data_IF_122824132472
#
_entry.id   IF_122824132472
#
_cell.length_a   1.000
_cell.length_b   1.000
_cell.length_c   1.000
_cell.angle_alpha   90.00
_cell.angle_beta   90.00
_cell.angle_gamma   90.00
#
_symmetry.space_group_name_H-M   'P 1'
#
loop_
_entity.id
_entity.type
_entity.pdbx_description
1 polymer ?
#
# COMPACT_ATOMS: atom_id res chain seq x y z
N UNK A 1 -5.51 -14.21 5.15
CA UNK A 1 -4.12 -13.91 5.62
C UNK A 1 -4.31 -12.66 6.05
N UNK A 2 -3.67 -12.37 6.83
CA UNK A 2 -3.74 -10.72 7.38
C UNK A 2 -2.11 -10.24 6.91
N UNK A 3 -1.68 -9.57 6.18
CA UNK A 3 -0.41 -8.91 5.88
C UNK A 3 -0.25 -7.47 6.45
N UNK A 4 0.55 -7.28 7.22
CA UNK A 4 0.85 -6.13 7.86
C UNK A 4 2.81 -5.63 7.32
N UNK A 5 2.35 -4.23 7.21
CA UNK A 5 3.92 -3.77 6.54
C UNK A 5 3.76 -2.39 7.29
N UNK A 6 4.91 -2.49 8.99
CA UNK A 6 5.03 -1.76 9.97
C UNK A 6 6.46 -1.10 9.45
N UNK A 7 6.57 0.47 9.35
CA UNK A 7 8.02 1.47 9.42
C UNK A 7 8.17 2.13 10.27
N UNK A 8 9.57 2.65 11.37
CA UNK A 8 9.14 3.43 11.85
C UNK A 8 10.24 4.84 11.04
N UNK A 9 9.79 4.99 9.94
CA UNK A 9 9.89 6.46 9.30
C UNK A 9 9.51 7.59 9.84
N UNK A 10 9.06 8.82 8.80
CA UNK A 10 8.46 9.94 9.08
C UNK A 10 7.01 10.40 9.29
N UNK A 11 6.63 8.91 8.67
CA UNK A 11 4.96 8.58 8.95
C UNK A 11 4.55 9.73 7.62
N UNK A 12 3.08 9.47 8.05
CA UNK A 12 2.26 10.11 6.41
C UNK A 12 1.40 11.17 7.69
N UNK A 13 1.55 12.48 6.98
CA UNK A 13 0.43 13.94 7.81
C UNK A 13 -0.77 12.98 7.87
N UNK A 14 -2.30 13.32 8.53
CA UNK A 14 -3.36 12.79 8.23
C UNK A 14 -3.82 13.37 7.58
N UNK A 15 -3.68 14.89 6.39
CA UNK A 15 -4.42 15.39 5.70
C UNK A 15 -4.24 14.78 4.36
N UNK A 16 -2.75 13.75 4.16
CA UNK A 16 -2.44 13.34 3.00
C UNK A 16 -2.92 12.02 2.65
N UNK A 17 -3.00 11.12 4.15
CA UNK A 17 -4.43 9.81 4.01
C UNK A 17 -5.07 8.86 2.87
N UNK A 18 -5.98 10.60 2.93
CA UNK A 18 -6.93 10.20 1.62
C UNK A 18 -6.55 9.89 0.33
N UNK A 19 -5.71 10.74 0.05
CA UNK A 19 -5.11 11.09 -1.50
C UNK A 19 -3.82 9.61 -1.23
N UNK A 20 -3.05 9.47 -0.83
CA UNK A 20 -1.55 8.51 -1.07
C UNK A 20 -1.98 7.65 -1.76
N UNK A 21 -2.96 7.04 -2.35
CA UNK A 21 -3.40 5.95 -2.94
C UNK A 21 -3.98 6.29 -4.50
N UNK A 22 -3.85 7.50 -4.74
CA UNK A 22 -3.84 8.81 -6.07
C UNK A 22 -2.74 8.40 -6.78
N UNK A 23 -3.27 8.22 -7.99
CA UNK A 23 -1.87 8.49 -9.41
C UNK A 23 -1.06 9.52 -9.28
N UNK A 24 -0.10 9.70 -9.32
CA UNK A 24 0.73 10.51 -9.02
C UNK A 24 1.26 11.47 -7.84
N UNK A 25 0.82 10.87 -6.75
CA UNK A 25 0.17 11.84 -5.26
C UNK A 25 1.53 11.60 -4.89
N UNK A 26 2.46 12.60 -4.34
CA UNK A 26 3.56 12.29 -3.62
C UNK A 26 2.90 13.58 -2.51
N UNK A 27 3.47 12.98 -1.06
CA UNK A 27 3.20 14.10 0.14
C UNK A 27 4.41 15.12 -0.07
N UNK A 28 5.56 14.85 -0.64
CA UNK A 28 6.65 15.50 0.00
C UNK A 28 6.85 15.83 -2.25
N UNK A 29 6.71 17.38 -2.37
CA UNK A 29 6.47 18.18 -3.40
C UNK A 29 7.86 18.38 -3.61
N UNK A 30 9.01 18.21 -3.34
CA UNK A 30 10.89 18.63 -3.92
C UNK A 30 10.70 17.47 -5.09
N UNK A 31 11.07 18.62 -5.82
CA UNK A 31 10.84 18.17 -7.61
C UNK A 31 11.78 17.43 -8.02
N UNK A 32 13.09 16.57 -7.14
CA UNK A 32 13.81 15.91 -7.57
C UNK A 32 13.08 14.30 -8.05
N UNK A 33 13.42 14.18 -9.16
CA UNK A 33 13.28 12.98 -9.58
C UNK A 33 14.36 12.14 -9.21
N UNK A 34 15.72 12.60 -8.49
CA UNK A 34 16.30 11.48 -8.27
C UNK A 34 16.13 10.70 -7.06
N UNK A 35 15.37 11.22 -6.17
CA UNK A 35 15.10 10.65 -4.49
C UNK A 35 13.54 10.50 -4.83
N UNK A 36 12.84 11.09 -5.30
CA UNK A 36 11.35 10.52 -5.34
C UNK A 36 10.89 9.72 -6.43
N UNK A 37 10.31 8.36 -6.33
CA UNK A 37 9.48 7.78 -7.04
C UNK A 37 8.86 8.60 -8.02
N UNK A 38 7.94 7.85 -8.90
CA UNK A 38 6.51 8.39 -9.89
C UNK A 38 5.42 8.48 -9.00
N UNK A 39 5.46 8.27 -7.62
CA UNK A 39 4.23 8.18 -6.94
C UNK A 39 3.01 7.10 -7.84
N UNK A 40 3.38 6.23 -7.86
CA UNK A 40 2.77 5.20 -8.93
C UNK A 40 2.17 4.11 -7.67
N UNK A 41 3.41 3.96 -6.66
CA UNK A 41 3.65 2.33 -6.15
C UNK A 41 2.18 2.28 -5.63
N UNK A 42 1.80 3.49 -4.49
CA UNK A 42 0.53 2.98 -3.78
C UNK A 42 -0.75 2.68 -4.72
N UNK A 43 -0.74 3.74 -5.19
CA UNK A 43 -1.45 3.43 -6.67
C UNK A 43 -2.05 1.97 -7.16
N UNK A 44 -0.44 1.35 -7.46
CA UNK A 44 -0.62 0.12 -7.77
C UNK A 44 -0.85 -1.31 -7.27
N UNK A 45 -0.15 -1.10 -5.81
CA UNK A 45 -0.25 -1.84 -4.45
C UNK A 45 -2.46 -2.11 -4.82
N UNK A 46 -2.92 -1.06 -4.26
CA UNK A 46 -5.08 -0.49 -4.22
C UNK A 46 -5.05 -1.25 -5.36
N UNK A 47 -4.81 -0.95 -6.63
CA UNK A 47 -5.75 -1.62 -7.52
C UNK A 47 -5.62 -3.49 -7.62
N UNK A 48 -4.10 -3.89 -7.37
CA UNK A 48 -4.13 -5.21 -6.92
C UNK A 48 -4.86 -5.76 -6.07
N UNK A 49 -4.40 -5.22 -5.07
CA UNK A 49 -5.08 -5.38 -3.69
C UNK A 49 -6.96 -5.53 -3.93
N UNK A 50 -7.34 -4.47 -4.40
CA UNK A 50 -8.92 -4.63 -5.30
C UNK A 50 -9.16 -5.64 -6.13
N UNK A 51 -8.31 -6.07 -7.35
CA UNK A 51 -8.64 -7.05 -8.10
C UNK A 51 -8.92 -8.49 -7.26
N UNK A 52 -8.16 -8.84 -6.30
CA UNK A 52 -8.29 -9.66 -5.51
C UNK A 52 -9.77 -9.43 -4.57
N UNK A 53 -10.46 -8.72 -4.67
CA UNK A 53 -11.46 -8.30 -3.81
C UNK A 53 -11.35 -7.92 -2.70
N UNK A 54 -10.20 -7.64 -1.92
CA UNK A 54 -9.87 -7.50 -0.92
C UNK A 54 -9.17 -5.50 -0.46
N UNK A 55 -9.39 -5.03 0.81
CA UNK A 55 -9.39 -3.53 0.55
C UNK A 55 -7.76 -3.47 1.59
N UNK A 56 -7.13 -2.47 0.82
CA UNK A 56 -5.80 -2.11 1.93
C UNK A 56 -6.35 -1.12 3.25
N UNK A 57 -5.86 -0.66 3.82
CA UNK A 57 -6.00 0.30 4.87
C UNK A 57 -4.63 0.79 5.31
N UNK A 58 -4.30 2.34 5.85
CA UNK A 58 -3.12 2.80 6.02
C UNK A 58 -3.57 3.42 7.62
N UNK A 59 -2.56 3.37 8.38
CA UNK A 59 -2.51 3.77 9.73
C UNK A 59 -1.21 4.84 10.04
N UNK A 60 -1.24 5.66 10.39
CA UNK A 60 0.08 6.74 10.51
C UNK A 60 -0.08 7.59 11.06
N UNK A 61 1.17 7.77 11.66
CA UNK A 61 1.82 9.21 12.48
C UNK A 61 3.16 9.98 12.00
N UNK A 62 3.04 11.27 11.72
CA UNK A 62 3.88 11.80 11.89
C UNK A 62 4.92 12.04 12.73
N UNK A 63 5.88 11.29 12.15
CA UNK A 63 7.75 11.30 13.42
C UNK A 63 7.57 10.38 13.67
N UNK A 64 6.69 9.60 13.60
CA UNK A 64 6.26 7.48 14.44
C UNK A 64 6.81 6.44 13.22
N UNK A 65 6.02 6.79 12.13
CA UNK A 65 6.37 5.90 11.04
C UNK A 65 4.94 5.77 10.69
N UNK A 66 4.88 4.43 9.73
CA UNK A 66 3.35 4.15 9.12
C UNK A 66 2.92 2.63 9.02
N UNK A 67 2.03 2.38 9.12
CA UNK A 67 1.36 0.51 8.85
C UNK A 67 0.46 0.49 7.79
N UNK A 68 0.83 -0.21 6.83
CA UNK A 68 0.10 -0.82 5.76
C UNK A 68 -0.36 -2.23 6.09
N UNK A 69 -1.90 -2.52 5.90
CA UNK A 69 -2.39 -3.31 6.17
C UNK A 69 -3.55 -4.18 4.79
N UNK A 70 -3.66 -5.09 4.66
CA UNK A 70 -4.58 -5.97 3.72
C UNK A 70 -4.89 -7.18 3.89
N UNK A 71 -6.09 -8.09 3.45
CA UNK A 71 -5.72 -9.49 3.70
C UNK A 71 -5.70 -9.95 2.33
N UNK A 72 -5.48 -10.99 2.24
CA UNK A 72 -5.83 -12.27 0.95
C UNK A 72 -5.86 -13.40 1.34
N UNK A 73 -7.17 -14.05 0.43
CA UNK A 73 -7.12 -15.33 0.52
C UNK A 73 -6.39 -16.63 0.28
N UNK A 74 -6.02 -17.46 0.94
CA UNK A 74 -4.88 -18.45 0.69
C UNK A 74 -5.18 -19.47 -0.09
N UNK A 75 -4.68 -19.48 -1.32
CA UNK A 75 -4.68 -20.24 -2.68
C UNK A 75 -5.03 -21.45 -2.18
N UNK A 76 -6.10 -22.03 -2.98
CA UNK A 76 -6.96 -23.49 -2.64
C UNK A 76 -5.43 -24.00 -2.91
N UNK A 77 -5.11 -25.13 -2.51
CA UNK A 77 -4.65 -26.42 -3.13
C UNK A 77 -5.24 -27.16 -3.98
N UNK A 78 -5.86 -27.01 -5.51
CA UNK A 78 -6.04 -27.91 -6.62
C UNK A 78 -5.17 -28.99 -6.55
N UNK A 79 -5.44 -30.15 -6.30
CA UNK A 79 -5.40 -31.33 -6.59
C UNK A 79 -5.46 -31.61 -7.85
N UNK A 80 -4.62 -31.43 -8.62
CA UNK A 80 -4.74 -31.95 -10.40
C UNK A 80 -5.04 -33.45 -10.13
N UNK A 81 -6.54 -33.56 -9.99
CA UNK A 81 -7.17 -35.16 -10.78
C UNK A 81 -6.64 -35.37 -11.57
N UNK A 82 -5.25 -36.60 -11.16
CA UNK A 82 -4.91 -37.52 -12.37
C UNK A 82 -5.51 -38.25 -12.27
N UNK A 83 -6.31 -38.79 -13.52
CA UNK A 83 -6.47 -39.82 -14.68
C UNK A 83 -6.22 -41.05 -14.60
#
# INVERSE_FOLDING_TARGET
VIIRITDNGEGIPETHIPRIFERFYRVDKSGSREEGGSGLGLSIVKHIIEAHGEKIFVESQEDVGSEFSFTLEKAAITKIMAQ
#
